data_IF_811351463223
#
_entry.id   IF_811351463223
#
_cell.length_a   1.000
_cell.length_b   1.000
_cell.length_c   1.000
_cell.angle_alpha   90.00
_cell.angle_beta   90.00
_cell.angle_gamma   90.00
#
_symmetry.space_group_name_H-M   'P 1'
#
loop_
_entity.id
_entity.type
_entity.pdbx_description
1 polymer ?
#
# COMPACT_ATOMS: atom_id res chain seq x y z
N UNK A 1 -17.19 3.51 18.52
CA UNK A 1 -16.61 4.63 18.45
C UNK A 1 -17.59 4.90 17.06
N UNK A 2 -17.82 5.69 16.97
CA UNK A 2 -18.28 6.26 15.49
C UNK A 2 -16.84 6.94 14.51
N UNK A 3 -16.71 6.23 13.66
CA UNK A 3 -15.37 6.21 12.96
C UNK A 3 -15.01 7.55 12.29
N UNK A 4 -14.54 8.48 12.00
CA UNK A 4 -14.30 9.43 11.28
C UNK A 4 -14.33 9.12 9.71
N UNK A 5 -15.45 10.02 9.06
CA UNK A 5 -15.46 9.26 7.55
C UNK A 5 -13.81 9.78 6.89
N UNK A 6 -13.80 9.02 6.33
CA UNK A 6 -12.23 9.65 5.71
C UNK A 6 -12.56 9.16 4.24
N UNK A 7 -12.23 10.78 2.95
CA UNK A 7 -11.99 10.28 1.49
C UNK A 7 -10.72 10.49 1.01
N UNK A 8 -10.64 9.66 0.48
CA UNK A 8 -9.42 9.28 -0.37
C UNK A 8 -9.19 9.99 -1.88
N UNK A 9 -8.70 10.70 -2.32
CA UNK A 9 -8.46 11.40 -3.48
C UNK A 9 -6.95 10.91 -4.68
N UNK A 10 -7.16 10.75 -5.31
CA UNK A 10 -6.25 9.80 -6.09
C UNK A 10 -6.41 10.62 -7.65
N UNK A 11 -5.13 11.10 -7.67
CA UNK A 11 -4.67 12.08 -9.53
C UNK A 11 -5.03 10.73 -10.60
N UNK A 12 -4.73 9.33 -10.32
CA UNK A 12 -4.83 8.62 -10.97
C UNK A 12 -5.94 7.63 -11.19
N UNK A 13 -5.88 7.29 -12.26
CA UNK A 13 -7.29 6.48 -12.61
C UNK A 13 -6.86 4.68 -12.03
N UNK A 14 -6.27 4.73 -10.73
CA UNK A 14 -5.94 3.50 -10.52
C UNK A 14 -5.31 4.03 -8.55
N UNK A 15 -5.83 2.76 -7.37
CA UNK A 15 -4.74 2.98 -6.86
C UNK A 15 -3.51 2.52 -6.79
N UNK A 16 -2.68 3.19 -5.96
CA UNK A 16 -1.21 1.89 -5.64
C UNK A 16 0.30 2.91 -5.88
N UNK A 17 -0.25 4.02 -6.93
CA UNK A 17 0.75 5.11 -6.78
C UNK A 17 2.30 4.19 -7.15
N UNK A 18 3.18 4.23 -6.64
CA UNK A 18 4.56 3.60 -6.98
C UNK A 18 4.50 2.08 -6.91
N UNK A 19 3.67 1.60 -5.92
CA UNK A 19 3.41 0.24 -5.85
C UNK A 19 2.26 -0.52 -6.93
N UNK A 20 2.09 0.53 -8.16
CA UNK A 20 1.10 -0.50 -9.05
C UNK A 20 2.01 -1.19 -9.76
N UNK A 21 1.09 -2.12 -10.07
CA UNK A 21 1.64 -2.81 -11.33
C UNK A 21 0.80 -2.78 -12.41
N UNK A 22 1.40 -3.48 -13.27
CA UNK A 22 1.07 -3.05 -15.04
C UNK A 22 0.13 -4.66 -15.64
N UNK A 23 -0.56 -4.36 -16.34
CA UNK A 23 -0.99 -5.41 -16.52
C UNK A 23 -0.93 -5.65 -18.12
N UNK A 24 -0.63 -6.78 -18.72
CA UNK A 24 -0.47 -7.03 -19.89
C UNK A 24 -1.70 -6.47 -20.93
N UNK A 25 -1.98 -6.08 -21.63
CA UNK A 25 -3.46 -5.70 -22.22
C UNK A 25 -4.01 -7.09 -22.96
N UNK A 26 -3.24 -7.98 -23.78
CA UNK A 26 -3.45 -9.22 -24.46
C UNK A 26 -3.99 -10.59 -23.14
N UNK A 27 -3.06 -10.25 -21.87
CA UNK A 27 -3.54 -11.38 -20.60
C UNK A 27 -3.50 -10.87 -19.19
N UNK A 28 -4.43 -10.80 -18.44
CA UNK A 28 -4.81 -10.30 -17.29
C UNK A 28 -3.75 -11.24 -16.08
N UNK A 29 -3.62 -12.17 -16.40
CA UNK A 29 -2.53 -12.90 -15.76
C UNK A 29 -0.74 -12.37 -15.81
N UNK A 30 -0.63 -11.94 -16.77
CA UNK A 30 0.68 -11.49 -17.06
C UNK A 30 0.73 -9.97 -16.21
N UNK A 31 1.77 -9.63 -15.11
CA UNK A 31 1.21 -8.45 -14.90
C UNK A 31 3.21 -8.37 -14.42
N UNK A 32 3.63 -7.34 -13.95
CA UNK A 32 4.67 -6.55 -13.92
C UNK A 32 4.40 -5.37 -12.86
N UNK A 33 5.47 -5.61 -11.61
CA UNK A 33 5.47 -4.44 -11.05
C UNK A 33 6.56 -3.21 -11.28
N UNK A 34 6.29 -1.93 -12.16
CA UNK A 34 7.25 -1.46 -12.68
C UNK A 34 7.47 0.03 -11.78
N UNK A 35 7.02 0.16 -10.59
CA UNK A 35 7.61 0.84 -9.02
C UNK A 35 8.58 -0.20 -8.47
N UNK A 36 7.73 0.19 -7.46
CA UNK A 36 7.73 -1.06 -6.13
C UNK A 36 8.28 -2.04 -6.21
N UNK A 37 9.31 -3.28 -6.12
CA UNK A 37 9.57 -4.66 -7.08
C UNK A 37 9.25 -5.50 -6.33
N UNK A 38 9.44 -5.14 -4.42
CA UNK A 38 9.75 -6.17 -3.59
C UNK A 38 9.14 -5.53 -2.49
N UNK A 39 9.36 -6.04 -1.08
CA UNK A 39 9.09 -5.44 0.31
C UNK A 39 9.94 -6.11 1.00
N UNK A 40 11.34 -5.32 1.74
CA UNK A 40 12.03 -5.84 2.61
C UNK A 40 11.52 -5.73 4.01
N UNK A 41 11.53 -6.24 4.86
CA UNK A 41 11.59 -6.50 6.23
C UNK A 41 12.83 -6.43 7.11
N UNK A 42 13.12 -5.16 7.18
CA UNK A 42 14.45 -5.00 7.64
C UNK A 42 14.65 -5.49 8.86
N UNK A 43 15.59 -5.93 9.69
CA UNK A 43 16.51 -6.71 10.69
C UNK A 43 15.64 -5.52 11.82
N UNK A 44 15.19 -5.34 13.06
CA UNK A 44 14.30 -5.29 13.83
C UNK A 44 13.22 -4.23 13.88
N UNK A 45 12.46 -4.24 12.59
CA UNK A 45 11.29 -3.76 12.16
C UNK A 45 9.85 -4.62 12.34
N UNK A 46 10.73 -6.47 13.00
CA UNK A 46 10.00 -7.12 13.23
C UNK A 46 9.59 -7.10 14.81
N UNK A 47 10.05 -5.92 15.64
CA UNK A 47 10.01 -5.96 16.87
C UNK A 47 9.19 -5.16 17.49
N UNK A 48 8.87 -4.16 16.35
CA UNK A 48 7.69 -2.85 16.52
C UNK A 48 6.36 -3.63 16.30
N UNK A 49 5.61 -3.59 17.33
CA UNK A 49 4.29 -4.53 17.11
C UNK A 49 3.38 -3.83 16.11
N UNK A 50 2.95 -2.58 16.00
CA UNK A 50 2.67 -2.19 14.95
C UNK A 50 2.93 -2.77 13.47
N UNK A 51 4.35 -2.56 12.86
CA UNK A 51 4.73 -3.23 11.65
C UNK A 51 4.56 -4.71 11.63
N UNK A 52 4.89 -5.47 13.11
CA UNK A 52 4.64 -6.81 13.39
C UNK A 52 3.37 -7.04 12.23
N UNK A 53 2.10 -7.05 13.29
CA UNK A 53 1.03 -6.94 13.06
C UNK A 53 0.21 -6.66 11.73
N UNK A 54 0.84 -5.72 10.86
CA UNK A 54 0.69 -5.22 9.48
C UNK A 54 1.15 -6.39 8.54
N UNK A 55 2.36 -6.92 8.72
CA UNK A 55 3.19 -8.07 8.33
C UNK A 55 2.16 -9.42 8.34
N UNK A 56 2.36 -9.68 9.86
CA UNK A 56 1.48 -11.17 9.76
C UNK A 56 -0.14 -10.51 9.18
N UNK A 57 -0.67 -9.95 9.11
CA UNK A 57 -1.86 -9.89 8.57
C UNK A 57 -1.52 -10.39 6.86
N UNK A 58 -0.82 -9.66 6.11
CA UNK A 58 -0.73 -9.83 4.68
C UNK A 58 0.09 -11.03 4.69
N UNK A 59 0.76 -11.72 5.02
CA UNK A 59 1.17 -13.23 4.96
C UNK A 59 0.25 -13.68 5.15
N UNK A 60 -0.48 -13.34 6.37
CA UNK A 60 -1.68 -14.84 6.52
C UNK A 60 -2.73 -14.61 5.44
N UNK A 61 -3.15 -13.10 4.76
CA UNK A 61 -3.97 -13.02 3.91
C UNK A 61 -3.51 -13.53 2.49
N UNK A 62 -2.27 -14.28 2.07
CA UNK A 62 -1.39 -14.71 1.35
C UNK A 62 -1.14 -14.08 0.22
N UNK A 63 -0.76 -12.56 0.62
CA UNK A 63 -0.33 -11.37 -0.27
C UNK A 63 1.03 -11.37 -0.20
N UNK A 64 2.05 -11.59 0.82
CA UNK A 64 3.18 -11.41 0.97
C UNK A 64 3.61 -12.95 0.96
N UNK A 65 4.23 -13.15 -0.11
CA UNK A 65 5.71 -14.39 0.40
C UNK A 65 6.44 -14.78 0.15
N UNK A 66 7.37 -15.01 0.89
CA UNK A 66 9.09 -14.76 0.65
C UNK A 66 9.68 -15.00 -0.19
N UNK A 67 10.32 -14.07 -0.97
CA UNK A 67 11.31 -13.99 -1.92
C UNK A 67 12.08 -15.08 -2.38
N UNK A 68 12.17 -16.45 -3.30
CA UNK A 68 12.64 -17.46 -3.13
C UNK A 68 14.03 -17.00 -4.02
N UNK A 69 13.71 -16.09 -5.42
CA UNK A 69 14.91 -15.49 -6.31
C UNK A 69 16.24 -15.10 -5.75
N UNK A 70 16.93 -14.69 -6.50
CA UNK A 70 18.39 -14.42 -6.66
C UNK A 70 18.34 -12.81 -7.39
N UNK A 71 18.83 -12.09 -6.65
CA UNK A 71 18.93 -10.52 -7.00
C UNK A 71 20.58 -10.93 -6.85
N UNK A 72 21.03 -10.32 -8.41
CA UNK A 72 22.49 -10.35 -8.28
C UNK A 72 23.07 -8.82 -7.66
N UNK A 73 23.90 -8.20 -7.64
CA UNK A 73 24.37 -6.86 -6.94
C UNK A 73 23.86 -7.07 -5.91
N UNK A 74 23.24 -7.05 -5.01
CA UNK A 74 22.63 -6.48 -3.81
C UNK A 74 23.62 -5.83 -2.93
N UNK A 75 23.29 -4.99 -2.17
CA UNK A 75 24.40 -4.88 -1.37
C UNK A 75 24.23 -4.85 -0.05
N UNK A 76 25.03 -4.97 0.98
CA UNK A 76 24.82 -5.82 2.19
C UNK A 76 23.80 -4.71 2.84
N UNK A 77 24.13 -3.11 2.54
CA UNK A 77 22.83 -2.32 3.08
C UNK A 77 21.92 -2.65 2.76
N UNK A 78 21.18 -2.77 1.40
CA UNK A 78 20.03 -3.07 1.13
C UNK A 78 19.04 -4.24 1.80
N UNK A 79 19.24 -4.36 2.65
CA UNK A 79 19.05 -5.04 4.15
C UNK A 79 19.44 -6.29 4.43
N UNK A 80 19.96 -6.51 5.18
CA UNK A 80 19.85 -7.69 6.53
C UNK A 80 18.61 -7.58 7.10
N UNK A 81 17.68 -8.74 6.23
CA UNK A 81 16.26 -8.96 6.43
C UNK A 81 15.92 -9.90 5.19
N UNK A 82 14.46 -9.83 6.03
CA UNK A 82 13.69 -10.75 4.86
C UNK A 82 13.14 -10.60 3.19
N UNK A 83 13.21 -10.70 2.33
CA UNK A 83 12.10 -10.08 0.89
C UNK A 83 11.24 -10.61 0.75
N UNK A 84 9.99 -9.88 0.55
CA UNK A 84 8.48 -10.26 -0.07
C UNK A 84 8.42 -10.15 -1.31
N UNK A 85 7.24 -10.47 -1.91
CA UNK A 85 6.89 -10.15 -3.18
C UNK A 85 5.30 -10.86 -3.07
N UNK A 86 4.75 -9.54 -4.25
CA UNK A 86 3.27 -10.46 -3.80
C UNK A 86 2.91 -10.96 -5.02
N UNK A 87 2.13 -12.18 -5.15
CA UNK A 87 1.64 -13.02 -5.94
C UNK A 87 0.45 -12.56 -6.88
N UNK A 88 0.07 -11.14 -6.72
CA UNK A 88 -0.74 -10.94 -7.58
C UNK A 88 -0.85 -9.66 -7.74
N UNK A 89 0.30 -9.22 -7.93
CA UNK A 89 1.38 -7.87 -7.92
C UNK A 89 1.03 -6.55 -6.80
N UNK A 90 1.95 -5.85 -6.90
CA UNK A 90 2.00 -4.98 -5.30
C UNK A 90 1.00 -4.00 -4.99
N UNK A 91 -0.09 -4.18 -6.05
CA UNK A 91 -1.44 -3.05 -5.84
C UNK A 91 -2.27 -3.43 -5.43
N UNK A 92 -2.34 -5.21 -4.97
CA UNK A 92 -3.12 -5.79 -4.18
C UNK A 92 -3.17 -5.72 -2.28
N UNK A 93 -1.68 -5.20 -2.34
CA UNK A 93 -1.20 -5.12 -0.62
C UNK A 93 -2.10 -3.51 -0.84
N UNK A 94 -1.70 -2.58 -1.71
CA UNK A 94 -2.64 -1.24 -1.57
C UNK A 94 -3.93 -1.18 -1.59
N UNK A 95 -4.92 -2.27 -2.21
CA UNK A 95 -6.21 -2.54 -2.28
C UNK A 95 -6.73 -3.13 -1.05
N UNK A 96 -5.86 -4.29 -0.40
CA UNK A 96 -6.17 -4.52 0.98
C UNK A 96 -6.02 -3.94 1.94
N UNK A 97 -5.26 -3.17 2.05
CA UNK A 97 -4.99 -1.94 3.37
C UNK A 97 -6.40 -1.12 3.33
N UNK A 98 -6.94 -0.47 1.72
CA UNK A 98 -8.00 0.17 1.94
C UNK A 98 -8.95 -0.64 2.27
N UNK A 99 -9.60 -1.59 1.94
CA UNK A 99 -10.16 -2.49 2.49
C UNK A 99 -10.28 -3.42 3.94
N UNK A 100 -9.02 -2.91 4.50
CA UNK A 100 -8.77 -4.15 5.86
C UNK A 100 -8.94 -2.58 6.81
N UNK A 101 -9.15 -1.42 6.11
CA UNK A 101 -8.80 -0.04 7.25
C UNK A 101 -10.89 -0.09 8.18
N UNK A 102 -10.71 -0.52 9.56
CA UNK A 102 -11.55 -0.91 10.21
C UNK A 102 -11.22 0.41 11.50
N UNK A 103 -12.52 0.94 11.84
CA UNK A 103 -13.87 1.21 11.70
C UNK A 103 -14.45 1.58 10.15
N UNK A 104 -13.13 2.47 9.83
CA UNK A 104 -13.96 3.27 8.69
C UNK A 104 -12.94 2.62 7.14
N UNK A 105 -13.90 2.38 5.99
CA UNK A 105 -13.35 2.40 5.26
C UNK A 105 -13.46 3.43 3.98
N UNK A 106 -12.53 4.15 3.99
CA UNK A 106 -12.26 4.92 2.97
C UNK A 106 -12.74 5.57 1.56
N UNK A 107 -13.94 6.07 1.30
CA UNK A 107 -14.51 6.44 0.07
C UNK A 107 -13.46 6.85 -0.76
N UNK A 108 -13.11 6.20 -1.81
CA UNK A 108 -11.67 6.32 -2.75
C UNK A 108 -12.64 7.13 -4.01
N UNK A 109 -11.88 8.24 -4.39
CA UNK A 109 -12.25 8.67 -6.02
C UNK A 109 -10.96 8.96 -6.35
N UNK A 110 -11.23 8.81 -7.61
CA UNK A 110 -10.17 8.22 -9.03
C UNK A 110 -9.57 9.76 -9.74
N UNK A 111 -9.03 9.62 -10.05
CA UNK A 111 -9.15 10.81 -11.27
C UNK A 111 -9.24 12.26 -10.87
N UNK A 112 -8.76 12.52 -9.54
CA UNK A 112 -8.81 13.88 -9.04
C UNK A 112 -7.70 14.36 -8.21
N UNK A 113 -6.83 15.26 -9.36
CA UNK A 113 -5.63 15.92 -8.98
C UNK A 113 -6.69 17.53 -8.18
N UNK A 114 -5.62 17.15 -7.02
CA UNK A 114 -6.15 18.45 -5.84
C UNK A 114 -5.01 19.59 -6.09
N UNK A 115 -5.62 20.75 -6.64
CA UNK A 115 -4.86 22.13 -7.07
C UNK A 115 -4.66 22.81 -6.32
N UNK A 116 -5.53 22.67 -5.22
CA UNK A 116 -5.44 24.11 -3.99
C UNK A 116 -6.45 23.57 -2.65
N UNK A 117 -5.65 23.33 -1.54
CA UNK A 117 -6.55 22.92 -0.18
C UNK A 117 -6.32 24.24 0.56
N UNK A 118 -8.09 24.88 0.25
CA UNK A 118 -8.36 26.18 1.56
C UNK A 118 -8.75 25.93 3.21
N UNK A 119 -8.03 26.36 4.22
CA UNK A 119 -8.64 26.25 5.32
C UNK A 119 -9.46 27.64 5.41
N UNK A 120 -10.91 26.95 5.82
CA UNK A 120 -11.64 28.25 6.13
C UNK A 120 -12.49 27.91 7.45
N UNK A 121 -11.89 28.73 8.73
CA UNK A 121 -12.60 28.33 9.81
C UNK A 121 -14.20 28.33 9.85
N UNK A 122 -14.94 28.11 10.21
CA UNK A 122 -16.63 27.80 10.16
C UNK A 122 -16.69 28.96 11.23
N UNK A 123 -17.23 30.10 11.28
CA UNK A 123 -17.34 31.12 12.00
C UNK A 123 -18.04 30.56 13.77
N UNK A 124 -17.28 30.87 14.31
CA UNK A 124 -17.23 29.85 15.56
C UNK A 124 -19.16 30.76 16.01
N UNK A 125 -19.85 29.43 16.52
CA UNK A 125 -21.30 29.82 17.03
C UNK A 125 -20.70 30.90 18.23
N UNK A 126 -21.34 31.58 18.17
CA UNK A 126 -21.54 33.11 19.16
C UNK A 126 -22.20 31.93 20.37
N UNK A 127 -21.23 31.92 21.61
CA UNK A 127 -21.87 32.20 22.87
C UNK A 127 -22.37 33.19 23.51
#
# INVERSE_FOLDING_TARGET
AEGAEVELWEALHTVGGRMRNDVYAADEHVLTDSGAQYITMAEGVEAIPAHQEVYSELIGAGLLVPMTGRIDGTRAADGSGTNFVCKDGLTAVVQWLLESTSPTRPRVTLGRVVHQLDLTQTPGGAR
#
